data_IF_787222417013
#
_entry.id   IF_787222417013
#
_cell.length_a   1.000
_cell.length_b   1.000
_cell.length_c   1.000
_cell.angle_alpha   90.00
_cell.angle_beta   90.00
_cell.angle_gamma   90.00
#
_symmetry.space_group_name_H-M   'P 1'
#
loop_
_entity.id
_entity.type
_entity.pdbx_description
1 polymer ?
#
# COMPACT_ATOMS: atom_id res chain seq x y z
N UNK A 1 21.48 -4.74 13.19
CA UNK A 1 20.67 -3.59 13.02
C UNK A 1 19.23 -3.86 12.26
N UNK A 2 17.94 -3.78 13.25
CA UNK A 2 16.80 -4.36 12.98
C UNK A 2 16.28 -3.32 11.51
N UNK A 3 16.54 -4.86 10.54
CA UNK A 3 16.16 -4.18 9.43
C UNK A 3 14.54 -4.00 9.45
N UNK A 4 14.10 -2.43 9.05
CA UNK A 4 12.78 -1.84 8.90
C UNK A 4 11.76 -2.56 8.08
N UNK A 5 11.20 -3.72 8.42
CA UNK A 5 10.53 -4.76 7.30
C UNK A 5 9.47 -3.47 6.67
N UNK A 6 10.04 -3.22 5.91
CA UNK A 6 9.22 -2.08 4.83
C UNK A 6 8.74 -3.36 3.39
N UNK A 7 7.66 -3.20 3.66
CA UNK A 7 6.91 -4.04 2.35
C UNK A 7 5.70 -2.44 1.13
N UNK A 8 5.73 -3.28 -0.02
CA UNK A 8 5.20 -2.21 -0.61
C UNK A 8 3.97 -2.83 -1.76
N UNK A 9 2.83 -2.16 -1.52
CA UNK A 9 2.05 -2.57 -2.80
C UNK A 9 1.45 -2.25 -3.75
N UNK A 10 1.90 -1.69 -4.88
CA UNK A 10 1.38 -1.60 -6.22
C UNK A 10 0.80 -2.05 -7.01
N UNK A 11 -0.48 -0.83 -7.49
CA UNK A 11 -1.18 -1.44 -8.75
C UNK A 11 -1.23 -0.37 -9.60
N UNK A 12 -2.17 -0.73 -10.87
CA UNK A 12 -2.14 0.26 -11.58
C UNK A 12 -3.62 0.62 -12.17
N UNK A 13 -4.10 2.28 -12.25
CA UNK A 13 -5.19 2.54 -12.69
C UNK A 13 -6.02 2.59 -13.85
N UNK A 14 -6.74 2.67 -13.87
CA UNK A 14 -7.61 2.48 -15.67
C UNK A 14 -6.76 3.57 -16.47
N UNK A 15 -6.21 4.27 -16.38
CA UNK A 15 -4.91 5.52 -16.75
C UNK A 15 -4.25 4.85 -17.22
N UNK A 16 -2.96 3.54 -16.50
CA UNK A 16 -1.80 3.53 -16.80
C UNK A 16 -0.61 4.27 -15.64
N UNK A 17 -1.71 4.96 -14.36
CA UNK A 17 -0.45 5.54 -13.07
C UNK A 17 -0.50 4.42 -12.25
N UNK A 18 0.48 4.26 -12.12
CA UNK A 18 1.31 3.36 -10.84
C UNK A 18 0.64 4.25 -9.28
N UNK A 19 0.39 3.45 -8.42
CA UNK A 19 -0.07 4.11 -7.34
C UNK A 19 0.43 3.05 -6.50
N UNK A 20 1.39 3.26 -5.30
CA UNK A 20 1.98 2.45 -4.49
C UNK A 20 1.76 2.52 -2.86
N UNK A 21 1.50 1.80 -2.31
CA UNK A 21 1.51 2.06 -0.72
C UNK A 21 2.66 1.11 0.03
N UNK A 22 2.91 2.02 1.14
CA UNK A 22 4.13 1.29 1.53
C UNK A 22 3.84 0.78 3.19
N UNK A 23 3.65 -0.01 3.22
CA UNK A 23 3.79 -0.61 4.85
C UNK A 23 4.94 -0.82 5.69
N UNK A 24 5.10 -0.31 6.53
CA UNK A 24 6.01 0.27 7.56
C UNK A 24 5.80 -0.24 8.75
N UNK A 25 6.86 -1.44 9.48
CA UNK A 25 6.60 -1.69 10.81
C UNK A 25 7.67 -0.74 11.69
N UNK A 26 6.38 -0.03 12.21
CA UNK A 26 7.23 0.65 13.49
C UNK A 26 6.85 -0.35 15.21
N UNK A 27 7.78 -1.16 15.76
CA UNK A 27 7.34 -1.87 16.90
C UNK A 27 6.18 -2.67 16.55
N UNK A 28 5.37 -2.34 17.70
CA UNK A 28 4.35 -3.39 17.38
C UNK A 28 3.16 -3.46 16.02
N UNK A 29 3.43 -2.23 16.18
CA UNK A 29 2.13 -1.29 15.02
C UNK A 29 2.66 -1.09 13.46
N UNK A 30 1.96 -1.45 12.41
CA UNK A 30 2.36 -1.09 11.13
C UNK A 30 1.86 -0.23 10.57
N UNK A 31 2.37 0.73 9.93
CA UNK A 31 1.52 2.37 9.23
C UNK A 31 2.07 1.86 7.90
N UNK A 32 0.27 2.28 7.54
CA UNK A 32 0.40 2.35 5.96
C UNK A 32 0.52 3.96 5.40
N UNK A 33 1.40 3.72 4.43
CA UNK A 33 0.93 5.33 3.91
C UNK A 33 1.01 5.23 2.34
N UNK A 34 0.49 5.85 1.26
CA UNK A 34 0.25 6.10 0.27
C UNK A 34 1.33 6.95 -0.47
N UNK A 35 1.97 6.54 -1.23
CA UNK A 35 2.68 7.65 -1.72
C UNK A 35 2.46 8.80 -2.98
N UNK A 36 1.22 8.44 -3.51
CA UNK A 36 0.79 8.84 -4.73
C UNK A 36 0.08 10.67 -4.09
N UNK A 37 -0.61 9.90 -2.65
CA UNK A 37 -1.32 10.92 -2.03
C UNK A 37 -1.17 11.33 -0.58
N UNK A 38 -0.32 10.87 -0.09
CA UNK A 38 0.11 11.12 1.33
C UNK A 38 -0.70 10.39 2.61
N UNK A 39 -1.93 9.51 2.06
CA UNK A 39 -2.84 8.73 2.38
C UNK A 39 -1.57 8.31 3.80
N UNK A 40 -2.28 8.29 5.51
CA UNK A 40 -1.25 7.21 6.12
C UNK A 40 -2.37 6.64 6.95
N UNK A 41 -2.45 5.59 8.11
CA UNK A 41 -2.72 5.25 8.58
C UNK A 41 -2.40 3.81 9.42
N UNK A 42 -2.44 3.61 10.79
CA UNK A 42 -1.66 2.76 11.46
C UNK A 42 -2.91 1.68 11.15
N UNK A 43 -1.95 0.28 11.19
CA UNK A 43 -2.88 -1.14 11.05
C UNK A 43 -2.28 -1.93 11.93
N UNK A 44 -2.68 -2.78 12.91
CA UNK A 44 -2.62 -3.92 13.58
C UNK A 44 -2.45 -4.85 13.02
N UNK A 45 -3.86 -4.90 12.10
CA UNK A 45 -4.37 -6.40 11.46
C UNK A 45 -4.50 -5.87 10.04
N UNK A 46 -4.05 -6.94 9.18
CA UNK A 46 -4.55 -7.06 7.58
C UNK A 46 -4.08 -5.81 6.97
N UNK A 47 -2.30 -5.30 7.40
CA UNK A 47 -2.37 -4.21 6.61
C UNK A 47 -2.04 -4.01 4.96
N UNK A 48 -1.59 -5.13 4.24
CA UNK A 48 -1.51 -5.64 3.02
C UNK A 48 -3.22 -5.54 2.27
N UNK A 49 -4.37 -5.77 2.90
CA UNK A 49 -5.50 -5.97 2.72
C UNK A 49 -5.74 -4.30 2.45
N UNK A 50 -5.54 -3.56 3.52
CA UNK A 50 -5.89 -2.08 3.75
C UNK A 50 -5.22 -1.13 2.62
N UNK A 51 -4.02 -1.30 3.03
CA UNK A 51 -3.34 -1.10 1.26
C UNK A 51 -4.27 -1.35 0.10
N UNK A 52 -4.56 -2.66 -0.36
CA UNK A 52 -5.31 -2.77 -1.38
C UNK A 52 -6.51 -2.30 -1.61
N UNK A 53 -7.20 -2.31 -0.55
CA UNK A 53 -8.36 -1.53 -0.14
C UNK A 53 -8.70 0.13 -0.74
N UNK A 54 -7.62 0.55 -0.29
CA UNK A 54 -7.04 2.21 -0.56
C UNK A 54 -6.67 2.18 -2.10
N UNK A 55 -5.60 1.47 -2.29
CA UNK A 55 -5.98 1.56 -3.87
C UNK A 55 -6.84 1.45 -5.01
N UNK A 56 -8.02 0.80 -4.18
CA UNK A 56 -8.81 -0.08 -5.03
C UNK A 56 -9.99 1.67 -4.78
N UNK A 57 -10.52 1.78 -3.48
CA UNK A 57 -11.18 2.82 -3.93
C UNK A 57 -10.75 4.54 -3.84
N UNK A 58 -9.66 4.72 -3.53
CA UNK A 58 -8.99 6.21 -3.72
C UNK A 58 -8.65 6.36 -4.60
N UNK A 59 -7.99 5.43 -5.75
CA UNK A 59 -7.39 5.51 -6.95
C UNK A 59 -7.79 4.58 -8.05
N UNK A 60 -8.65 4.21 -7.84
CA UNK A 60 -9.55 3.04 -8.25
C UNK A 60 -7.82 1.77 -9.56
N UNK A 61 -6.72 1.81 -8.62
CA UNK A 61 -5.86 1.26 -8.91
C UNK A 61 -6.28 -0.19 -8.79
N UNK A 62 -6.35 -1.21 -9.86
CA UNK A 62 -7.33 -1.93 -9.69
C UNK A 62 -6.26 -3.84 -10.38
N UNK A 63 -5.57 -2.72 -11.51
CA UNK A 63 -4.81 -3.36 -12.48
C UNK A 63 -3.39 -3.71 -11.53
N UNK A 64 -3.31 -5.38 -11.41
CA UNK A 64 -2.21 -5.71 -10.87
C UNK A 64 -0.75 -6.38 -12.17
N UNK A 65 0.08 -5.84 -12.71
CA UNK A 65 1.08 -6.37 -13.67
C UNK A 65 1.72 -7.36 -13.61
N UNK A 66 1.07 -8.26 -12.18
CA UNK A 66 1.99 -9.54 -11.88
C UNK A 66 1.35 -10.59 -12.08
N UNK A 67 0.06 -10.32 -12.39
CA UNK A 67 -1.31 -11.56 -12.63
C UNK A 67 -1.11 -11.46 -14.10
N UNK A 68 -0.10 -12.14 -14.68
CA UNK A 68 0.19 -12.51 -16.43
C UNK A 68 -0.42 -13.55 -16.90
#
# INVERSE_FOLDING_TARGET
>A
MPQIDTSKVSRWDLHGREHTVHVQRTGVQRTIRCDTCGWRQGAQFLPWLKAQEHLTEAHQATVDPTVT
#
